data_IF_730676876909
#
_entry.id   IF_730676876909
#
_cell.length_a   1.000
_cell.length_b   1.000
_cell.length_c   1.000
_cell.angle_alpha   90.00
_cell.angle_beta   90.00
_cell.angle_gamma   90.00
#
_symmetry.space_group_name_H-M   'P 1'
#
loop_
_entity.id
_entity.type
_entity.pdbx_description
1 polymer ?
#
# COMPACT_ATOMS: atom_id res chain seq x y z
N UNK A 1 -25.46 27.78 5.65
CA UNK A 1 -24.81 26.95 6.50
C UNK A 1 -24.03 26.01 5.99
N UNK A 2 -25.44 25.35 5.63
CA UNK A 2 -24.53 23.89 4.58
C UNK A 2 -23.56 23.18 3.84
N UNK A 3 -23.35 24.43 2.79
CA UNK A 3 -22.71 23.90 2.13
C UNK A 3 -20.88 24.48 2.93
N UNK A 4 -21.26 25.55 3.86
CA UNK A 4 -19.88 25.46 4.81
C UNK A 4 -19.18 24.07 5.32
N UNK A 5 -20.10 23.77 5.65
CA UNK A 5 -20.36 22.29 6.57
C UNK A 5 -19.47 21.41 5.44
N UNK A 6 -20.12 20.88 4.29
CA UNK A 6 -19.78 20.07 3.50
C UNK A 6 -18.57 20.25 3.40
N UNK A 7 -17.99 21.64 2.93
CA UNK A 7 -16.16 22.11 2.49
C UNK A 7 -15.37 21.67 3.62
N UNK A 8 -16.04 21.86 4.70
CA UNK A 8 -14.80 22.15 6.16
C UNK A 8 -14.83 20.30 6.48
N UNK A 9 -15.99 19.22 6.11
CA UNK A 9 -15.63 17.87 6.01
C UNK A 9 -15.02 17.11 5.07
N UNK A 10 -15.11 17.94 3.85
CA UNK A 10 -14.43 17.82 3.00
C UNK A 10 -12.58 18.23 3.06
N UNK A 11 -12.21 18.88 3.42
CA UNK A 11 -10.80 19.73 4.14
C UNK A 11 -10.45 18.76 5.38
N UNK A 12 -11.44 18.42 6.52
CA UNK A 12 -10.74 17.45 6.95
C UNK A 12 -10.36 15.89 7.08
N UNK A 13 -11.33 15.75 5.96
CA UNK A 13 -11.34 14.07 5.16
C UNK A 13 -9.87 14.47 4.52
N UNK A 14 -9.53 15.34 3.60
CA UNK A 14 -8.05 15.71 2.66
C UNK A 14 -6.93 15.20 3.56
N UNK A 15 -7.43 16.43 5.27
CA UNK A 15 -6.32 16.30 6.08
C UNK A 15 -5.96 14.77 6.53
N UNK A 16 -6.96 14.29 6.88
CA UNK A 16 -6.59 12.96 7.13
C UNK A 16 -6.33 11.88 6.51
N UNK A 17 -6.55 11.97 5.04
CA UNK A 17 -5.72 11.15 4.20
C UNK A 17 -4.74 11.52 3.68
N UNK A 18 -4.16 12.64 3.55
CA UNK A 18 -2.32 13.02 3.99
C UNK A 18 -1.54 12.48 5.38
N UNK A 19 -2.26 12.00 6.19
CA UNK A 19 -1.67 11.45 7.65
C UNK A 19 -0.90 10.10 7.05
N UNK A 20 0.16 10.36 7.45
CA UNK A 20 1.20 9.44 7.72
C UNK A 20 2.02 9.35 9.11
N UNK A 21 2.21 7.88 9.06
CA UNK A 21 2.47 8.10 11.16
C UNK A 21 3.31 6.11 10.14
N UNK A 22 4.31 6.26 11.16
CA UNK A 22 5.56 5.46 10.99
C UNK A 22 5.86 4.46 12.15
N UNK A 23 4.76 4.58 12.75
CA UNK A 23 4.29 2.75 14.02
C UNK A 23 4.56 1.51 13.76
N UNK A 24 4.36 1.41 11.80
CA UNK A 24 4.13 -0.17 11.89
C UNK A 24 5.87 -0.36 11.95
N UNK A 25 5.87 -1.52 11.97
CA UNK A 25 7.35 -2.48 12.14
C UNK A 25 6.99 -4.05 11.32
N UNK A 26 7.96 -4.55 10.39
CA UNK A 26 7.46 -5.64 9.81
C UNK A 26 8.04 -6.26 11.09
N UNK A 27 7.40 -7.95 10.43
CA UNK A 27 7.30 -8.91 11.67
C UNK A 27 8.89 -9.40 11.06
N UNK A 28 8.97 -9.95 12.77
CA UNK A 28 10.49 -10.04 12.81
C UNK A 28 11.35 -11.35 11.93
N UNK A 29 10.87 -12.10 11.11
CA UNK A 29 10.73 -13.00 10.04
C UNK A 29 10.87 -12.38 8.69
N UNK A 30 10.95 -11.44 8.30
CA UNK A 30 11.25 -10.73 7.44
C UNK A 30 12.72 -10.56 7.10
N UNK A 31 13.14 -10.72 6.27
CA UNK A 31 14.63 -10.79 6.24
C UNK A 31 15.13 -10.14 4.43
N UNK A 32 16.84 -10.35 4.16
CA UNK A 32 16.97 -10.16 3.19
C UNK A 32 16.69 -8.49 2.53
N UNK A 33 16.46 -8.47 1.17
CA UNK A 33 16.32 -6.60 0.84
C UNK A 33 15.03 -5.62 1.38
N UNK A 34 14.67 -6.35 2.38
CA UNK A 34 13.08 -5.73 3.06
C UNK A 34 13.94 -5.39 4.55
N UNK A 35 14.88 -6.16 5.00
CA UNK A 35 14.88 -6.02 6.53
C UNK A 35 15.27 -4.61 6.92
N UNK A 36 15.72 -3.81 6.22
CA UNK A 36 16.27 -2.13 6.64
C UNK A 36 15.07 -1.14 5.90
N UNK A 37 13.78 -1.56 5.39
CA UNK A 37 12.39 -1.03 5.00
C UNK A 37 11.73 -0.15 6.43
N UNK A 38 11.68 0.88 6.22
CA UNK A 38 10.71 1.92 6.87
C UNK A 38 9.44 1.68 6.72
N UNK A 39 8.21 1.32 7.09
CA UNK A 39 6.91 0.89 7.16
C UNK A 39 6.70 2.22 7.82
N UNK A 40 5.58 3.00 6.84
CA UNK A 40 3.99 3.79 6.88
C UNK A 40 3.08 3.38 6.81
N UNK A 41 2.08 3.33 8.13
CA UNK A 41 0.65 3.60 8.00
C UNK A 41 -0.16 5.01 7.04
N UNK A 42 -0.78 4.46 6.50
CA UNK A 42 -1.21 5.70 5.60
C UNK A 42 -2.56 5.89 5.97
N UNK A 43 -3.62 7.00 6.09
CA UNK A 43 -5.34 6.48 5.79
C UNK A 43 -5.57 6.94 4.44
N UNK A 44 -6.13 6.44 3.92
CA UNK A 44 -6.62 6.43 2.71
C UNK A 44 -7.83 6.24 2.33
N UNK A 45 -8.48 7.46 1.30
CA UNK A 45 -9.52 7.45 0.47
C UNK A 45 -9.97 6.77 -0.66
N UNK A 46 -8.61 5.92 -1.45
CA UNK A 46 -8.74 5.17 -1.97
C UNK A 46 -7.45 3.74 -1.62
N UNK A 47 -7.71 3.09 -1.25
CA UNK A 47 -6.38 2.15 -0.63
C UNK A 47 -5.76 0.87 -1.58
N UNK A 48 -6.81 0.83 -2.68
CA UNK A 48 -6.53 0.16 -4.05
C UNK A 48 -5.50 0.64 -4.18
N UNK A 49 -5.54 1.89 -4.94
CA UNK A 49 -4.35 2.79 -6.06
C UNK A 49 -3.22 2.78 -4.94
N UNK A 50 -3.83 3.50 -3.89
CA UNK A 50 -2.27 3.86 -2.86
C UNK A 50 -1.68 3.08 -2.21
N UNK A 51 -2.09 1.12 -2.09
CA UNK A 51 -1.23 -0.17 -2.03
C UNK A 51 -0.86 -0.40 -3.48
N UNK A 52 -1.29 0.03 -4.59
CA UNK A 52 -0.74 -0.47 -5.87
C UNK A 52 0.26 0.64 -6.21
N UNK A 53 0.27 1.26 -5.88
CA UNK A 53 1.24 2.74 -6.27
C UNK A 53 2.69 2.62 -4.92
N UNK A 54 2.40 2.23 -4.18
CA UNK A 54 3.13 1.49 -2.33
C UNK A 54 3.83 0.32 -3.49
N UNK A 55 3.55 -0.39 -3.94
CA UNK A 55 4.03 -1.78 -4.45
C UNK A 55 4.80 -1.28 -5.17
N UNK A 56 4.34 -1.05 -6.71
CA UNK A 56 5.18 -0.15 -7.66
C UNK A 56 6.50 0.80 -7.37
N UNK A 57 6.56 1.27 -6.06
CA UNK A 57 7.52 2.41 -5.35
C UNK A 57 8.46 1.37 -4.90
N UNK A 58 7.85 0.26 -4.25
CA UNK A 58 8.93 -0.54 -3.55
C UNK A 58 9.83 -1.88 -3.66
N UNK A 59 9.32 -2.24 -5.55
CA UNK A 59 9.35 -2.95 -6.17
C UNK A 59 10.70 -2.24 -7.33
N UNK A 60 10.61 -1.09 -7.68
CA UNK A 60 11.60 -0.31 -7.91
C UNK A 60 12.94 0.49 -6.92
N UNK A 61 12.57 0.59 -5.90
CA UNK A 61 13.42 0.98 -5.02
C UNK A 61 14.15 -0.35 -4.20
N UNK A 62 13.68 -1.42 -4.11
CA UNK A 62 14.38 -2.48 -3.84
C UNK A 62 14.80 -3.37 -4.74
N UNK A 63 14.37 -3.24 -5.76
CA UNK A 63 14.95 -3.55 -7.59
C UNK A 63 14.35 -5.52 -7.32
N UNK A 64 12.99 -5.25 -6.96
CA UNK A 64 12.48 -6.69 -6.85
C UNK A 64 12.14 -7.65 -8.28
N UNK A 65 13.28 -8.76 -8.37
CA UNK A 65 13.66 -8.92 -9.76
C UNK A 65 12.60 -11.06 -9.86
N UNK A 66 12.40 -11.27 -8.73
CA UNK A 66 12.27 -12.85 -8.70
C UNK A 66 10.41 -12.76 -7.74
N UNK A 67 10.03 -13.95 -8.05
CA UNK A 67 8.94 -14.67 -7.13
C UNK A 67 8.83 -14.31 -5.89
N UNK A 68 10.05 -15.15 -5.36
CA UNK A 68 10.59 -14.95 -4.11
C UNK A 68 10.26 -13.89 -3.22
N UNK A 69 10.99 -12.36 -3.50
CA UNK A 69 11.26 -11.31 -3.20
C UNK A 69 9.46 -10.79 -3.67
N UNK A 70 8.84 -10.96 -4.75
CA UNK A 70 7.78 -10.93 -4.20
C UNK A 70 6.40 -11.32 -3.46
N UNK A 71 6.63 -12.56 -3.32
CA UNK A 71 5.63 -13.13 -2.35
C UNK A 71 6.34 -12.45 -0.54
N UNK A 72 6.92 -12.31 -0.41
CA UNK A 72 7.81 -12.12 0.61
C UNK A 72 6.89 -10.02 0.35
N UNK A 73 7.35 -9.50 -0.22
CA UNK A 73 6.33 -8.32 -0.48
C UNK A 73 5.41 -8.40 0.01
N UNK A 74 4.38 -8.96 -0.78
CA UNK A 74 2.89 -9.04 -0.29
C UNK A 74 2.72 -10.17 0.88
N UNK A 75 3.63 -11.03 1.76
CA UNK A 75 3.88 -11.61 2.79
C UNK A 75 3.80 -9.93 3.89
N UNK A 76 4.64 -9.46 4.04
CA UNK A 76 4.68 -7.52 4.50
C UNK A 76 3.63 -7.31 4.51
N UNK A 77 3.11 -7.08 3.46
CA UNK A 77 1.43 -6.37 3.18
C UNK A 77 0.57 -6.73 3.88
N UNK A 78 0.44 -8.16 3.80
CA UNK A 78 -0.52 -8.94 5.00
C UNK A 78 -0.72 -8.95 6.48
N UNK A 79 0.35 -9.25 6.89
CA UNK A 79 1.27 -9.01 8.25
C UNK A 79 0.28 -7.33 8.64
N UNK A 80 1.26 -6.56 7.94
CA UNK A 80 1.05 -5.13 8.27
C UNK A 80 -0.59 -4.59 8.82
N UNK A 81 -1.21 -5.29 7.80
CA UNK A 81 -2.67 -5.18 7.88
C UNK A 81 -4.03 -5.97 7.92
N UNK A 82 -5.25 -5.63 8.67
CA UNK A 82 -6.22 -6.16 9.49
C UNK A 82 -6.57 -6.90 8.12
N UNK A 83 -7.41 -8.10 8.30
CA UNK A 83 -7.98 -8.71 7.36
C UNK A 83 -8.85 -7.84 6.41
N UNK A 84 -9.51 -7.02 6.76
CA UNK A 84 -10.46 -6.26 6.21
C UNK A 84 -9.73 -5.69 5.11
N UNK A 85 -8.43 -5.77 5.47
CA UNK A 85 -7.71 -4.63 3.96
C UNK A 85 -6.79 -6.25 2.98
N UNK A 86 -7.07 -6.97 2.58
CA UNK A 86 -6.61 -8.28 2.55
C UNK A 86 -7.21 -8.34 1.05
N UNK A 87 -8.29 -7.92 1.06
CA UNK A 87 -8.70 -8.03 -0.48
C UNK A 87 -8.78 -6.52 -1.30
N UNK A 88 -8.23 -5.62 -0.77
CA UNK A 88 -7.54 -4.44 -1.34
C UNK A 88 -6.02 -4.59 -1.69
N UNK A 89 -5.06 -5.81 -0.97
CA UNK A 89 -3.94 -5.99 -1.24
C UNK A 89 -4.14 -7.11 -2.43
N UNK A 90 -4.77 -7.77 -2.64
CA UNK A 90 -5.12 -8.97 -3.63
C UNK A 90 -5.87 -7.62 -4.82
N UNK A 91 -6.28 -7.28 -4.61
CA UNK A 91 -6.72 -6.57 -6.22
C UNK A 91 -5.82 -5.68 -6.61
N UNK A 92 -5.05 -5.08 -5.68
CA UNK A 92 -3.79 -3.90 -6.14
C UNK A 92 -2.78 -5.08 -6.35
N UNK A 93 -2.45 -5.91 -6.21
CA UNK A 93 -1.33 -7.13 -6.73
C UNK A 93 -2.38 -7.67 -8.20
N UNK A 94 -2.93 -7.75 -8.08
CA UNK A 94 -3.35 -8.48 -9.41
C UNK A 94 -3.67 -7.79 -10.37
N UNK A 95 -4.02 -6.33 -10.16
CA UNK A 95 -4.01 -5.12 -11.08
C UNK A 95 -2.89 -4.55 -11.89
N UNK A 96 -1.48 -5.09 -11.19
CA UNK A 96 -0.32 -4.76 -11.78
C UNK A 96 0.23 -6.29 -12.86
N UNK A 97 -0.17 -7.04 -12.40
CA UNK A 97 -0.10 -8.32 -13.29
C UNK A 97 -1.06 -8.23 -15.11
N UNK A 98 -2.11 -7.76 -14.50
CA UNK A 98 -2.99 -7.60 -15.63
C UNK A 98 -2.51 -6.31 -17.18
N UNK A 99 -1.92 -5.50 -16.66
CA UNK A 99 -1.16 -4.61 -17.33
C UNK A 99 -0.61 -5.17 -18.08
N UNK A 100 -0.04 -6.19 -18.31
CA UNK A 100 0.95 -6.56 -19.50
C UNK A 100 0.73 -7.26 -20.65
N UNK A 101 -1.43 -7.47 -20.53
CA UNK A 101 -1.79 -8.29 -21.34
C UNK A 101 -2.35 -7.56 -22.79
N UNK A 102 -1.44 -6.96 -22.95
CA UNK A 102 -2.67 -5.64 -24.15
C UNK A 102 -1.41 -5.94 -25.54
N UNK A 103 -0.79 -6.70 -25.92
CA UNK A 103 0.27 -6.49 -27.15
C UNK A 103 0.41 -7.94 -27.42
N UNK A 104 -0.77 -8.05 -28.66
CA UNK A 104 -0.93 -8.80 -29.73
C UNK A 104 -1.27 -7.69 -30.72
#
# INVERSE_FOLDING_TARGET
MEKAQIEMEKKNLQRRSSRISFSARLPEDVCGAFADCICAVKYSSDPISDIRESIIQVIQNVGIQDWNQMEELIYCYIALNSSEVHSFIQNAFLNLTVSSDNTV
#
